data_IF_172286073752
#
_entry.id   IF_172286073752
#
_cell.length_a   1.000
_cell.length_b   1.000
_cell.length_c   1.000
_cell.angle_alpha   90.00
_cell.angle_beta   90.00
_cell.angle_gamma   90.00
#
_symmetry.space_group_name_H-M   'P 1'
#
loop_
_entity.id
_entity.type
_entity.pdbx_description
1 polymer ?
#
# COMPACT_ATOMS: atom_id res chain seq x y z
N UNK A 1 18.85 4.81 1.70
CA UNK A 1 17.22 4.97 1.72
C UNK A 1 16.42 4.75 0.62
N UNK A 2 15.64 3.49 0.64
CA UNK A 2 14.73 3.54 -0.61
C UNK A 2 13.66 4.38 -1.17
N UNK A 3 13.44 4.44 -1.96
CA UNK A 3 12.56 5.17 -2.96
C UNK A 3 11.18 4.60 -2.76
N UNK A 4 10.78 3.34 -1.82
CA UNK A 4 9.20 3.20 -1.87
C UNK A 4 9.13 2.64 -0.70
N UNK A 5 8.72 2.87 0.72
CA UNK A 5 8.63 2.11 1.53
C UNK A 5 7.27 1.65 1.87
N UNK A 6 7.38 -0.13 2.04
CA UNK A 6 5.53 -0.15 2.47
C UNK A 6 5.79 -0.71 4.23
N UNK A 7 5.29 -0.09 4.53
CA UNK A 7 4.67 -0.67 6.51
C UNK A 7 3.15 -1.36 5.98
N UNK A 8 3.81 -2.80 7.08
CA UNK A 8 2.16 -3.87 6.87
C UNK A 8 2.10 -3.84 8.74
N UNK A 9 0.81 -3.31 9.35
CA UNK A 9 0.35 -3.41 10.43
C UNK A 9 -0.49 -4.22 10.77
N UNK A 10 -0.66 -4.65 12.12
CA UNK A 10 -1.96 -5.86 12.29
C UNK A 10 -2.72 -5.59 13.72
N UNK A 11 -1.72 -4.96 14.87
CA UNK A 11 -2.14 -4.04 15.98
C UNK A 11 -2.17 -2.79 16.00
N UNK A 12 -0.94 -2.13 14.63
CA UNK A 12 -1.23 -0.67 14.71
C UNK A 12 -2.69 -0.15 14.36
N UNK A 13 -2.95 1.28 14.73
CA UNK A 13 -4.16 1.68 14.58
C UNK A 13 -3.99 2.49 13.05
N UNK A 14 -4.47 2.74 12.02
CA UNK A 14 -4.94 3.55 10.90
C UNK A 14 -3.93 4.64 11.48
N UNK A 15 -4.34 5.56 12.14
CA UNK A 15 -3.80 6.37 12.51
C UNK A 15 -2.15 6.48 12.23
N UNK A 16 -1.56 5.42 13.14
CA UNK A 16 -0.29 5.06 13.23
C UNK A 16 0.59 4.76 12.24
N UNK A 17 0.36 4.03 11.87
CA UNK A 17 0.37 4.12 10.03
C UNK A 17 0.33 5.35 9.47
N UNK A 18 0.08 6.15 9.19
CA UNK A 18 -0.07 7.27 8.53
C UNK A 18 1.05 7.82 9.21
N UNK A 19 0.81 8.24 10.56
CA UNK A 19 2.11 8.95 11.33
C UNK A 19 3.69 8.51 10.52
N UNK A 20 3.19 6.92 10.40
CA UNK A 20 5.19 6.11 9.93
C UNK A 20 5.33 6.17 8.97
N UNK A 21 4.20 6.69 7.60
CA UNK A 21 3.90 7.35 6.22
C UNK A 21 4.67 8.61 6.27
N UNK A 22 4.21 9.48 7.31
CA UNK A 22 4.67 11.05 7.17
C UNK A 22 6.05 10.65 7.56
N UNK A 23 6.89 9.73 8.53
CA UNK A 23 7.81 10.00 8.99
C UNK A 23 8.54 9.56 7.80
N UNK A 24 8.38 8.34 7.10
CA UNK A 24 9.53 7.99 6.22
C UNK A 24 9.41 9.04 4.81
N UNK A 25 7.75 10.00 4.74
CA UNK A 25 8.28 10.95 3.43
C UNK A 25 9.09 12.22 4.00
N UNK A 26 8.46 12.45 4.73
CA UNK A 26 9.26 13.97 5.61
C UNK A 26 10.85 13.77 5.96
N UNK A 27 10.62 12.81 7.22
CA UNK A 27 11.76 12.74 7.77
C UNK A 27 13.09 12.03 6.72
N UNK A 28 12.46 11.24 5.38
CA UNK A 28 13.38 10.72 4.68
C UNK A 28 14.08 11.42 3.59
N UNK A 29 13.71 13.41 3.74
CA UNK A 29 14.15 14.19 3.30
C UNK A 29 14.37 14.16 1.82
N UNK A 30 13.47 13.58 0.99
CA UNK A 30 13.32 13.70 -0.29
C UNK A 30 13.80 12.30 -0.92
N UNK A 31 14.21 11.25 0.03
CA UNK A 31 14.67 9.90 -0.59
C UNK A 31 13.88 9.06 -0.62
N UNK A 32 13.02 9.17 0.07
CA UNK A 32 11.68 8.23 0.10
C UNK A 32 10.62 9.04 -1.02
N UNK A 33 10.26 8.44 -2.09
CA UNK A 33 8.98 9.16 -2.81
C UNK A 33 7.61 8.69 -2.52
N UNK A 34 7.46 7.19 -1.96
CA UNK A 34 6.41 6.94 -1.86
C UNK A 34 6.17 6.22 -0.09
N UNK A 35 5.21 5.90 0.23
CA UNK A 35 5.15 5.29 1.14
C UNK A 35 3.47 4.45 0.96
N UNK A 36 3.71 2.96 1.04
CA UNK A 36 2.69 2.06 0.80
C UNK A 36 2.16 1.54 2.33
N UNK A 37 1.14 1.91 3.31
CA UNK A 37 0.69 1.52 4.33
C UNK A 37 -0.55 0.63 4.05
N UNK A 38 -0.25 -0.70 4.55
CA UNK A 38 -1.56 -1.98 4.80
C UNK A 38 -1.89 -2.09 6.21
N UNK A 39 -3.03 -1.67 6.53
CA UNK A 39 -3.86 -2.79 7.51
C UNK A 39 -4.64 -3.36 7.69
N UNK A 40 -3.86 -4.36 8.82
CA UNK A 40 -5.10 -5.58 8.70
C UNK A 40 -5.70 -5.37 9.96
N UNK A 41 -6.72 -5.28 9.97
CA UNK A 41 -8.06 -5.49 11.24
C UNK A 41 -8.55 -6.49 11.55
N UNK A 42 -8.06 -7.41 12.92
CA UNK A 42 -9.20 -8.76 12.65
C UNK A 42 -9.88 -8.89 13.89
N UNK A 43 -11.13 -9.19 13.60
CA UNK A 43 -12.02 -9.57 14.55
C UNK A 43 -11.49 -10.90 15.23
N UNK A 44 -11.57 -10.87 16.47
CA UNK A 44 -10.89 -11.93 17.20
C UNK A 44 -12.07 -12.70 17.30
N UNK A 45 -13.48 -12.36 17.36
CA UNK A 45 -14.65 -13.09 17.66
C UNK A 45 -15.07 -13.94 16.51
N UNK A 46 -15.41 -13.21 15.20
CA UNK A 46 -15.38 -14.11 14.20
C UNK A 46 -14.05 -14.62 13.95
N UNK A 47 -12.76 -14.60 13.91
CA UNK A 47 -11.68 -14.49 13.42
C UNK A 47 -11.70 -14.20 11.64
N UNK A 48 -12.29 -13.36 11.38
CA UNK A 48 -12.32 -12.65 10.13
C UNK A 48 -11.67 -11.66 10.05
N UNK A 49 -10.81 -11.18 9.21
CA UNK A 49 -9.68 -10.14 8.89
C UNK A 49 -10.25 -9.13 7.88
N UNK A 50 -10.69 -7.29 8.12
CA UNK A 50 -10.64 -6.37 7.50
C UNK A 50 -9.23 -6.22 6.64
N UNK A 51 -8.89 -5.67 5.55
CA UNK A 51 -7.58 -5.15 5.18
C UNK A 51 -7.92 -3.82 4.17
N UNK A 52 -7.11 -3.13 4.13
CA UNK A 52 -6.82 -1.85 3.59
C UNK A 52 -5.75 -1.49 3.11
N UNK A 53 -4.98 -0.80 2.14
CA UNK A 53 -3.91 -0.54 1.39
C UNK A 53 -4.31 0.93 1.24
N UNK A 54 -3.00 2.04 1.66
CA UNK A 54 -2.83 3.78 1.46
C UNK A 54 -2.04 3.64 0.63
N UNK A 55 -1.37 4.41 -0.24
CA UNK A 55 -0.41 4.75 -1.02
C UNK A 55 -0.02 6.72 -0.69
N UNK A 56 0.80 7.08 -0.32
CA UNK A 56 1.10 8.44 0.26
C UNK A 56 2.04 8.61 -0.54
N UNK A 57 2.49 9.89 -1.03
CA UNK A 57 3.38 10.61 -1.65
C UNK A 57 3.72 12.07 -0.87
N UNK A 58 4.62 13.02 -1.20
CA UNK A 58 4.58 14.14 -0.43
C UNK A 58 4.04 15.17 -2.23
N UNK A 59 3.36 16.36 -1.29
CA UNK A 59 2.75 17.15 -2.37
C UNK A 59 3.83 18.18 -2.54
N UNK A 60 3.42 19.47 -3.56
CA UNK A 60 4.34 20.15 -3.55
C UNK A 60 4.90 21.32 -2.34
N UNK A 61 4.26 21.16 -1.57
CA UNK A 61 4.30 22.15 0.25
C UNK A 61 5.28 21.03 0.74
N UNK A 62 5.45 20.07 0.57
CA UNK A 62 6.75 18.72 0.92
C UNK A 62 5.29 17.97 1.94
N UNK A 63 4.42 18.34 2.03
CA UNK A 63 3.13 17.27 3.16
C UNK A 63 2.52 15.93 2.87
N UNK A 64 2.84 15.11 3.80
CA UNK A 64 1.90 13.76 3.31
C UNK A 64 0.74 13.86 2.30
N UNK A 65 0.30 13.11 1.18
CA UNK A 65 -1.05 13.67 0.83
C UNK A 65 -1.17 11.78 0.29
N UNK A 66 -2.49 11.69 0.55
CA UNK A 66 -3.11 10.29 0.29
C UNK A 66 -3.31 10.13 -1.83
N UNK A 67 -2.54 9.51 -2.09
CA UNK A 67 -2.80 9.11 -3.68
C UNK A 67 -3.87 8.73 -3.60
N UNK A 68 -4.23 7.62 -3.50
CA UNK A 68 -4.81 6.23 -3.59
C UNK A 68 -5.48 5.29 -2.01
N UNK A 69 -6.42 4.88 -2.25
CA UNK A 69 -6.60 3.64 -1.15
C UNK A 69 -7.53 2.46 -2.05
N UNK A 70 -7.06 1.36 -1.25
CA UNK A 70 -8.03 0.21 -1.82
C UNK A 70 -8.65 -0.64 -0.72
N UNK A 71 -9.73 -1.64 -1.00
CA UNK A 71 -10.00 -2.20 0.53
C UNK A 71 -9.50 -3.17 -0.58
N UNK A 72 -9.06 -4.50 0.69
CA UNK A 72 -7.82 -5.56 0.32
C UNK A 72 -9.53 -6.66 0.71
N UNK A 73 -9.76 -6.69 1.95
CA UNK A 73 -11.03 -7.49 2.30
C UNK A 73 -12.09 -6.44 3.28
N UNK A 74 -13.22 -6.73 3.15
CA UNK A 74 -13.90 -7.99 2.21
C UNK A 74 -13.44 -6.84 1.01
N UNK A 75 -13.75 -8.28 -0.13
CA UNK A 75 -13.41 -7.78 -1.55
C UNK A 75 -14.46 -6.87 -1.97
N UNK A 76 -14.23 -5.56 -2.62
CA UNK A 76 -15.90 -4.65 -2.91
C UNK A 76 -16.82 -5.18 -3.87
N UNK A 77 -17.78 -5.16 -3.62
CA UNK A 77 -18.61 -5.80 -4.87
C UNK A 77 -18.68 -4.84 -6.27
N UNK A 78 -18.86 -5.90 -7.43
CA UNK A 78 -18.23 -5.18 -8.55
C UNK A 78 -16.62 -5.20 -8.93
N UNK A 79 -15.88 -5.87 -8.16
CA UNK A 79 -14.34 -5.58 -8.76
C UNK A 79 -14.16 -7.29 -9.26
N UNK A 80 -13.75 -7.01 -10.23
CA UNK A 80 -13.54 -8.05 -11.09
C UNK A 80 -12.00 -8.48 -11.04
N UNK A 81 -11.65 -9.93 -10.95
CA UNK A 81 -10.62 -10.45 -10.29
C UNK A 81 -9.28 -10.10 -11.82
N UNK A 82 -8.11 -9.33 -11.37
CA UNK A 82 -7.12 -8.47 -11.62
C UNK A 82 -7.43 -7.23 -12.12
N UNK A 83 -8.37 -6.66 -11.63
CA UNK A 83 -9.08 -5.00 -12.01
C UNK A 83 -8.26 -4.07 -11.00
N UNK A 84 -7.98 -4.52 -9.17
CA UNK A 84 -7.79 -3.97 -8.67
C UNK A 84 -6.03 -3.70 -8.04
N UNK A 85 -6.05 -2.54 -7.90
CA UNK A 85 -3.96 -2.47 -7.95
C UNK A 85 -3.66 -1.15 -7.25
N UNK A 86 -2.65 -1.16 -6.51
CA UNK A 86 -2.22 0.47 -5.89
C UNK A 86 -1.07 0.86 -6.98
N UNK A 87 -1.46 2.11 -7.90
CA UNK A 87 -0.71 2.42 -8.85
C UNK A 87 0.24 3.57 -8.55
N UNK A 88 1.23 3.04 -8.69
CA UNK A 88 2.77 3.48 -8.42
C UNK A 88 3.01 4.16 -10.23
N UNK A 89 3.81 4.83 -10.08
CA UNK A 89 4.59 5.47 -10.95
C UNK A 89 6.22 5.42 -10.81
N UNK A 90 6.79 5.13 -12.74
CA UNK A 90 8.08 4.12 -12.70
C UNK A 90 9.19 5.44 -11.60
N UNK A 91 8.36 6.74 -12.40
CA UNK A 91 9.52 7.82 -11.52
C UNK A 91 9.45 7.84 -9.53
N UNK A 92 8.64 7.05 -9.22
CA UNK A 92 8.67 6.97 -7.55
C UNK A 92 9.65 5.64 -7.45
N UNK A 93 9.67 4.95 -8.43
CA UNK A 93 10.93 3.43 -8.04
C UNK A 93 12.12 4.20 -8.64
N UNK A 94 12.42 4.60 -9.83
CA UNK A 94 13.52 4.75 -10.49
C UNK A 94 13.94 6.10 -10.80
N UNK A 95 12.68 7.23 -10.08
CA UNK A 95 13.23 8.57 -10.98
C UNK A 95 13.61 9.06 -12.17
N UNK A 96 14.36 9.88 -12.29
CA UNK A 96 14.85 10.12 -13.43
C UNK A 96 15.04 9.32 -14.62
N UNK A 97 15.63 8.51 -13.99
CA UNK A 97 16.54 7.21 -14.94
C UNK A 97 15.00 6.44 -15.48
N UNK A 98 15.43 6.42 -17.49
CA UNK A 98 14.22 6.01 -17.73
C UNK A 98 15.10 4.86 -18.90
N UNK A 99 14.67 4.05 -19.15
CA UNK A 99 15.70 2.77 -20.00
C UNK A 99 14.85 3.61 -21.60
N UNK A 100 15.20 3.36 -22.83
CA UNK A 100 14.86 3.87 -23.57
C UNK A 100 13.28 3.01 -24.26
N UNK A 101 12.55 4.12 -24.63
CA UNK A 101 11.26 3.56 -24.56
C UNK A 101 10.38 3.92 -23.46
N UNK A 102 10.43 3.96 -22.43
CA UNK A 102 10.18 4.43 -21.06
C UNK A 102 9.86 5.75 -20.69
N UNK A 103 8.42 6.43 -19.95
CA UNK A 103 8.65 7.57 -19.63
C UNK A 103 8.64 7.51 -17.49
N UNK A 104 9.04 8.35 -17.07
CA UNK A 104 9.28 8.83 -15.75
C UNK A 104 7.67 8.84 -14.86
N UNK A 105 6.96 9.11 -15.74
CA UNK A 105 5.47 9.07 -15.60
C UNK A 105 4.61 7.56 -15.90
N UNK A 106 5.09 6.46 -16.64
CA UNK A 106 5.15 5.18 -17.10
C UNK A 106 3.93 4.41 -15.53
N UNK A 107 2.97 4.10 -15.63
CA UNK A 107 2.17 3.42 -14.40
C UNK A 107 2.58 1.98 -13.90
N UNK A 108 3.30 1.47 -13.00
CA UNK A 108 3.45 0.69 -12.72
C UNK A 108 2.42 0.02 -11.43
N UNK A 109 0.95 -1.05 -12.07
CA UNK A 109 0.21 -1.51 -11.05
C UNK A 109 0.26 -2.51 -10.20
N UNK A 110 0.35 -2.13 -9.01
CA UNK A 110 0.79 -3.25 -7.73
C UNK A 110 -0.39 -4.15 -7.57
N UNK A 111 -0.49 -5.34 -7.75
CA UNK A 111 -1.92 -6.27 -7.89
C UNK A 111 -2.13 -6.51 -6.57
N UNK A 112 -3.30 -6.19 -6.29
CA UNK A 112 -4.08 -6.25 -5.07
C UNK A 112 -4.77 -8.16 -4.66
N UNK A 113 -5.16 -8.29 -6.00
CA UNK A 113 -5.28 -10.18 -5.86
C UNK A 113 -3.85 -11.19 -5.71
N UNK A 114 -3.04 -10.65 -5.42
CA UNK A 114 -1.52 -11.45 -5.55
C UNK A 114 -1.57 -11.01 -3.69
N UNK A 115 -1.93 -10.01 -3.15
CA UNK A 115 -1.77 -9.45 -1.81
C UNK A 115 -2.48 -10.22 -1.32
N UNK A 116 -3.89 -10.54 -1.71
CA UNK A 116 -5.02 -11.15 -1.24
C UNK A 116 -4.70 -12.70 -0.92
N UNK A 117 -4.43 -13.12 -2.06
CA UNK A 117 -3.56 -14.77 -1.79
C UNK A 117 -2.49 -14.80 -1.16
N UNK A 118 -1.18 -13.74 -0.90
CA UNK A 118 -0.45 -13.89 0.27
C UNK A 118 -0.60 -13.95 1.30
N UNK A 119 -1.74 -12.88 1.81
CA UNK A 119 -2.54 -12.80 3.12
C UNK A 119 -3.53 -13.80 3.31
N UNK A 120 -3.89 -14.85 2.63
CA UNK A 120 -4.68 -15.58 2.95
C UNK A 120 -4.29 -16.41 3.24
N UNK A 121 -3.14 -16.52 2.91
CA UNK A 121 -2.00 -18.14 3.53
C UNK A 121 -1.66 -17.46 4.77
N UNK A 122 -1.05 -16.38 5.12
CA UNK A 122 -0.45 -16.06 6.31
C UNK A 122 -1.35 -16.18 7.18
N UNK A 123 -2.82 -16.20 7.26
CA UNK A 123 -4.11 -15.49 7.91
C UNK A 123 -4.49 -16.56 8.21
N UNK A 124 -4.63 -17.64 7.27
CA UNK A 124 -4.87 -19.10 8.09
C UNK A 124 -4.06 -20.32 8.72
N UNK A 125 -2.49 -19.61 8.42
CA UNK A 125 -1.52 -20.26 9.64
C UNK A 125 -2.13 -19.69 10.87
N UNK A 126 -2.81 -18.20 10.83
CA UNK A 126 -2.84 -17.77 12.43
C UNK A 126 -4.06 -17.97 12.95
N UNK A 127 -5.12 -19.06 12.11
CA UNK A 127 -6.54 -18.86 12.50
C UNK A 127 -7.36 -18.18 11.85
N UNK A 128 -7.21 -17.24 11.11
CA UNK A 128 -7.99 -16.39 10.42
C UNK A 128 -8.08 -16.71 8.94
N UNK A 129 -9.63 -15.75 8.65
CA UNK A 129 -9.96 -15.83 7.46
C UNK A 129 -9.95 -14.44 6.85
N UNK A 130 -10.41 -13.66 5.79
CA UNK A 130 -10.89 -13.18 5.06
C UNK A 130 -12.45 -12.29 5.63
N UNK A 131 -12.66 -11.26 5.97
CA UNK A 131 -13.68 -10.43 6.04
C UNK A 131 -14.85 -10.24 4.95
#
# INVERSE_FOLDING_TARGET
MPRIVVESGWSESLYELRENARQWLVGGNGAVKAAIIIKWTPNRATRQVRGLVELYTLDRSGMPRLLQREEIFPVPPGIQPGSQAITVTRRMLFGQVTRPGTSPGDLLPLDIDMLRQEAQIEMAKMGYIPA
#
